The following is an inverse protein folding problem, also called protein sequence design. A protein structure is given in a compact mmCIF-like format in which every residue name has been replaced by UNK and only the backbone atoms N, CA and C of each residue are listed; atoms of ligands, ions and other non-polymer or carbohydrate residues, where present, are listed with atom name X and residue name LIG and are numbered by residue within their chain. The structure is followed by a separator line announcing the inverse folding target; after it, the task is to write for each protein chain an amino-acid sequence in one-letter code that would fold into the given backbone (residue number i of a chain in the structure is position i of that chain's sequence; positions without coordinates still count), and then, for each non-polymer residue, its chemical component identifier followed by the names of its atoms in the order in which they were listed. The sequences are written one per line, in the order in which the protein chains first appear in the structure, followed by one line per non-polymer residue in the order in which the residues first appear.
data_IF_699683597450
#
_entry.id   IF_699683597450
#
_cell.length_a   1.000
_cell.length_b   1.000
_cell.length_c   1.000
_cell.angle_alpha   90.00
_cell.angle_beta   90.00
_cell.angle_gamma   90.00
#
_symmetry.space_group_name_H-M   'P 1'
#
loop_
_entity.id
_entity.type
_entity.pdbx_description
1 polymer ?
#
# COMPACT_ATOMS: atom_id res chain seq x y z
N UNK A 1 5.53 4.12 -13.09
CA UNK A 1 6.76 4.65 -12.07
C UNK A 1 7.50 5.64 -12.81
N UNK A 2 7.43 5.95 -13.92
CA UNK A 2 8.18 7.12 -14.51
C UNK A 2 7.60 8.50 -14.60
N UNK A 3 6.41 7.95 -13.98
CA UNK A 3 5.52 9.40 -14.20
C UNK A 3 4.97 9.70 -13.07
N UNK A 4 5.69 9.21 -12.46
CA UNK A 4 6.21 10.00 -10.18
C UNK A 4 7.36 10.66 -10.35
N UNK A 5 7.85 10.67 -11.08
CA UNK A 5 9.44 11.02 -11.22
C UNK A 5 9.37 12.84 -11.25
N UNK A 6 8.50 13.27 -12.07
CA UNK A 6 8.47 14.87 -11.63
C UNK A 6 8.12 15.40 -10.63
N UNK A 7 7.19 14.43 -9.80
CA UNK A 7 6.33 14.60 -8.23
C UNK A 7 7.56 14.57 -7.71
N UNK A 8 8.47 13.80 -7.52
CA UNK A 8 9.22 13.66 -6.67
C UNK A 8 10.57 14.43 -6.78
N UNK A 9 10.98 15.11 -7.94
CA UNK A 9 11.77 15.90 -8.43
C UNK A 9 11.31 17.44 -7.84
N UNK A 10 10.24 17.69 -7.93
CA UNK A 10 9.32 18.89 -7.71
C UNK A 10 9.89 19.03 -5.90
N UNK A 11 9.84 18.33 -5.25
CA UNK A 11 10.59 18.46 -3.49
C UNK A 11 11.96 17.95 -3.45
N UNK A 12 12.80 18.49 -5.08
CA UNK A 12 14.32 17.98 -5.02
C UNK A 12 14.79 16.66 -4.42
N UNK A 13 13.83 15.60 -4.40
CA UNK A 13 13.62 14.74 -3.51
C UNK A 13 13.78 13.11 -4.81
N UNK A 14 14.95 12.76 -4.25
CA UNK A 14 15.44 11.36 -5.33
C UNK A 14 14.58 10.48 -4.96
N UNK A 15 14.20 9.64 -3.84
CA UNK A 15 13.14 9.00 -3.74
C UNK A 15 11.01 9.22 -3.85
N UNK A 16 11.11 8.35 -5.34
CA UNK A 16 9.69 8.22 -5.34
C UNK A 16 9.01 7.51 -4.09
N UNK A 17 8.11 8.61 -3.38
CA UNK A 17 7.18 8.13 -2.59
C UNK A 17 6.05 7.65 -3.33
N UNK A 18 4.54 6.86 -2.11
CA UNK A 18 3.37 7.07 -2.79
C UNK A 18 2.81 8.26 -2.72
N UNK A 19 3.00 9.04 -2.47
CA UNK A 19 2.43 10.44 -2.48
C UNK A 19 2.73 11.12 -4.08
N UNK A 20 3.94 10.73 -4.14
CA UNK A 20 4.62 10.98 -5.48
C UNK A 20 3.31 10.10 -6.70
N UNK A 21 3.13 8.96 -6.13
CA UNK A 21 2.65 8.12 -7.45
C UNK A 21 0.92 8.53 -7.52
N UNK A 22 0.58 8.66 -5.98
CA UNK A 22 -0.98 9.21 -5.93
C UNK A 22 -1.07 10.49 -7.17
N UNK A 23 0.18 11.76 -6.98
CA UNK A 23 -0.26 12.61 -7.75
C UNK A 23 0.07 12.01 -9.74
N UNK A 24 0.37 11.25 -9.84
CA UNK A 24 0.71 10.74 -11.06
C UNK A 24 -0.40 9.83 -11.24
N UNK A 25 -1.56 9.13 -10.63
CA UNK A 25 -2.43 8.63 -10.81
C UNK A 25 -3.32 9.70 -11.19
N UNK A 26 -3.76 10.84 -10.62
CA UNK A 26 -4.53 11.98 -10.89
C UNK A 26 -4.29 12.14 -12.44
N UNK A 27 -2.73 11.92 -12.90
CA UNK A 27 -2.77 12.58 -14.86
C UNK A 27 -3.09 11.41 -15.49
N UNK A 28 -2.47 10.10 -15.08
CA UNK A 28 -2.99 9.00 -16.17
C UNK A 28 -4.34 8.54 -15.71
N UNK A 29 -4.99 8.49 -15.01
CA UNK A 29 -6.79 8.06 -14.90
C UNK A 29 -8.04 8.84 -14.74
N UNK A 30 -8.43 9.38 -15.51
CA UNK A 30 -9.76 10.10 -15.41
C UNK A 30 -10.65 9.62 -14.21
N UNK A 31 -11.25 8.33 -14.15
CA UNK A 31 -11.74 7.86 -13.35
C UNK A 31 -11.30 7.98 -11.50
N UNK A 32 -10.43 7.33 -11.42
CA UNK A 32 -8.96 7.84 -10.17
C UNK A 32 -9.05 9.50 -9.66
N UNK A 33 -9.18 10.25 -11.59
CA UNK A 33 -8.69 11.54 -10.75
C UNK A 33 -10.40 12.17 -10.27
N UNK A 34 -11.61 11.68 -10.80
CA UNK A 34 -12.72 12.04 -10.39
C UNK A 34 -13.28 11.71 -9.18
N UNK A 35 -13.15 10.56 -8.96
CA UNK A 35 -13.39 9.85 -7.66
C UNK A 35 -12.69 10.74 -6.21
N UNK A 36 -11.23 11.24 -6.63
CA UNK A 36 -10.43 11.79 -5.79
C UNK A 36 -11.06 13.20 -5.27
N UNK A 37 -11.11 13.88 -6.91
CA UNK A 37 -11.59 15.19 -6.59
C UNK A 37 -13.20 15.25 -6.13
N UNK A 38 -14.30 14.58 -6.55
CA UNK A 38 -15.58 13.97 -6.07
C UNK A 38 -15.03 14.00 -4.22
N UNK A 39 -14.18 13.32 -4.08
CA UNK A 39 -14.13 13.34 -2.69
C UNK A 39 -13.59 14.66 -1.77
N UNK A 40 -13.42 15.54 -2.59
CA UNK A 40 -12.90 17.15 -1.96
C UNK A 40 -11.35 16.75 -1.74
N UNK A 41 -10.16 16.09 -2.32
CA UNK A 41 -8.86 16.39 -2.55
C UNK A 41 -8.56 17.67 -3.47
N UNK A 42 -7.51 18.14 -3.04
CA UNK A 42 -7.09 19.32 -3.86
C UNK A 42 -5.79 18.94 -4.40
N UNK A 43 -5.29 18.67 -5.67
CA UNK A 43 -4.40 18.51 -6.50
C UNK A 43 -3.29 19.85 -5.59
N UNK A 44 -1.84 19.34 -5.47
CA UNK A 44 -0.85 20.05 -5.54
C UNK A 44 -0.53 20.32 -6.94
N UNK A 45 -0.20 22.09 -7.03
CA UNK A 45 0.19 22.40 -8.47
C UNK A 45 0.59 21.64 -9.35
N UNK A 46 0.87 21.49 -10.43
CA UNK A 46 1.54 20.13 -11.36
C UNK A 46 2.79 20.92 -11.65
N UNK A 47 4.39 20.56 -11.20
CA UNK A 47 5.06 20.86 -11.43
C UNK A 47 5.73 20.34 -12.80
N UNK A 48 5.86 21.22 -13.34
CA UNK A 48 6.17 21.15 -15.03
C UNK A 48 7.65 20.84 -15.59
N UNK A 49 8.80 20.51 -14.61
CA UNK A 49 9.53 20.54 -14.95
C UNK A 49 10.49 19.33 -13.96
N UNK A 50 11.15 18.21 -14.31
CA UNK A 50 11.59 16.86 -13.71
C UNK A 50 12.81 17.31 -14.20
N UNK A 51 13.86 17.46 -13.11
CA UNK A 51 15.92 16.81 -13.13
C UNK A 51 15.87 15.91 -13.79
N UNK A 52 17.31 15.54 -14.72
CA UNK A 52 17.44 14.43 -15.52
C UNK A 52 18.10 13.67 -14.18
N UNK A 53 17.92 12.44 -13.56
CA UNK A 53 18.77 12.04 -12.73
C UNK A 53 18.46 10.37 -12.26
N UNK A 54 19.32 9.76 -11.12
CA UNK A 54 18.72 8.36 -11.30
C UNK A 54 17.93 8.49 -10.03
N UNK A 55 16.65 7.99 -9.56
CA UNK A 55 15.45 8.06 -8.64
C UNK A 55 15.65 6.51 -7.91
N UNK A 56 15.38 6.54 -6.55
CA UNK A 56 14.96 5.36 -5.59
C UNK A 56 13.36 5.41 -5.80
N UNK A 57 12.79 3.98 -5.37
CA UNK A 57 11.77 3.80 -4.85
C UNK A 57 11.91 3.59 -3.31
N UNK A 58 10.78 4.31 -2.80
CA UNK A 58 10.59 4.51 -1.44
C UNK A 58 10.56 2.48 -1.04
N UNK A 59 10.46 1.88 0.00
CA UNK A 59 9.83 0.71 0.17
C UNK A 59 8.53 0.77 0.95
N UNK A 60 7.83 1.94 1.38
CA UNK A 60 6.66 2.13 1.53
C UNK A 60 5.69 2.13 -0.01
N UNK A 61 6.23 2.64 -0.94
CA UNK A 61 6.05 2.36 -2.25
C UNK A 61 5.99 1.07 -2.87
N UNK A 62 6.97 0.39 -2.70
CA UNK A 62 6.87 -1.21 -2.94
C UNK A 62 5.87 -2.17 -2.24
N UNK A 63 5.58 -1.39 -1.13
CA UNK A 63 4.46 -2.48 -0.20
C UNK A 63 3.10 -2.51 -1.03
N UNK A 64 2.63 -0.76 -1.05
CA UNK A 64 1.32 -0.12 -1.85
C UNK A 64 1.62 -0.88 -3.54
N UNK A 65 2.70 -1.11 -4.08
CA UNK A 65 2.27 -1.48 -5.31
C UNK A 65 2.22 -3.11 -5.10
N UNK A 66 2.92 -4.05 -4.14
CA UNK A 66 2.68 -5.41 -3.83
C UNK A 66 0.98 -5.83 -3.86
N UNK A 67 0.29 -5.10 -2.69
CA UNK A 67 -0.78 -4.69 -2.19
C UNK A 67 -1.54 -4.38 -3.48
N UNK A 68 -1.49 -3.37 -4.16
CA UNK A 68 -2.11 -3.16 -5.75
C UNK A 68 -2.35 -4.59 -6.62
N UNK A 69 -1.29 -4.94 -6.84
CA UNK A 69 -1.32 -6.70 -7.76
C UNK A 69 -2.00 -7.56 -7.07
N UNK A 70 -1.77 -7.80 -5.57
CA UNK A 70 -2.57 -8.81 -4.77
C UNK A 70 -4.06 -8.36 -4.81
N UNK A 71 -4.46 -7.09 -4.80
CA UNK A 71 -5.77 -6.27 -4.79
C UNK A 71 -6.60 -6.69 -6.58
N UNK A 72 -5.88 -6.14 -7.39
CA UNK A 72 -5.98 -6.78 -8.32
C UNK A 72 -6.18 -8.29 -8.82
N UNK A 73 -5.05 -8.88 -9.16
CA UNK A 73 -5.29 -10.41 -8.93
C UNK A 73 -6.78 -11.08 -8.42
N UNK A 74 -6.99 -10.49 -7.00
CA UNK A 74 -8.07 -11.05 -6.26
C UNK A 74 -8.96 -10.74 -7.12
N UNK A 75 -9.18 -9.66 -6.95
CA UNK A 75 -10.76 -8.64 -8.29
C UNK A 75 -10.75 -8.98 -9.24
N UNK A 76 -10.08 -9.75 -10.38
CA UNK A 76 -9.89 -10.08 -11.17
C UNK A 76 -9.42 -8.74 -12.45
N UNK A 77 -8.56 -9.00 -13.40
CA UNK A 77 -7.52 -8.21 -14.20
C UNK A 77 -8.48 -7.17 -15.00
N UNK A 78 -10.11 -7.06 -15.12
CA UNK A 78 -10.85 -6.20 -15.71
C UNK A 78 -11.08 -5.36 -14.73
N UNK A 79 -11.01 -5.06 -13.29
CA UNK A 79 -10.39 -3.68 -12.70
C UNK A 79 -9.42 -2.65 -12.75
N UNK A 80 -9.84 -2.00 -11.84
CA UNK A 80 -8.77 -0.41 -13.12
C UNK A 80 -8.11 -0.45 -11.65
N UNK A 81 -6.49 -0.92 -11.84
CA UNK A 81 -5.47 -1.20 -11.04
C UNK A 81 -5.02 0.10 -10.51
N UNK A 82 -5.47 1.59 -10.70
CA UNK A 82 -5.26 2.32 -10.17
C UNK A 82 -6.54 2.71 -9.04
N UNK A 83 -6.94 2.30 -9.29
CA UNK A 83 -8.32 2.26 -7.86
C UNK A 83 -7.99 1.42 -6.83
N UNK A 84 -7.31 0.20 -7.70
CA UNK A 84 -6.67 -0.65 -6.52
C UNK A 84 -5.43 -0.33 -5.76
N UNK A 85 -4.55 0.65 -6.49
CA UNK A 85 -3.40 1.80 -5.63
C UNK A 85 -4.13 2.48 -4.93
N UNK A 86 -5.45 3.70 -5.00
CA UNK A 86 -6.15 4.42 -4.26
C UNK A 86 -7.02 3.67 -3.01
N UNK A 87 -7.32 2.23 -2.80
CA UNK A 87 -7.73 1.53 -2.05
C UNK A 87 -6.64 1.60 -1.28
N UNK A 88 -5.56 0.66 -1.60
CA UNK A 88 -4.09 0.71 -1.17
C UNK A 88 -3.81 1.40 -0.26
N UNK A 89 -3.62 3.00 -0.47
CA UNK A 89 -3.42 3.98 0.05
C UNK A 89 -4.71 4.14 1.46
N UNK A 90 -5.37 4.00 1.20
CA UNK A 90 -6.12 4.38 2.56
C UNK A 90 -6.76 2.93 3.26
N UNK A 91 -6.75 1.52 3.11
CA UNK A 91 -6.45 0.45 4.20
C UNK A 91 -5.15 -0.42 4.04
N UNK A 92 -4.13 0.18 3.07
CA UNK A 92 -2.52 -0.50 3.61
C UNK A 92 -1.86 0.26 4.21
N UNK A 93 -0.90 -0.58 4.65
CA UNK A 93 0.52 -0.42 5.24
C UNK A 93 1.10 1.38 4.76
N UNK A 94 0.72 2.41 5.69
CA UNK A 94 1.79 3.33 5.77
C UNK A 94 0.91 4.77 5.94
N UNK A 95 1.29 5.97 6.38
CA UNK A 95 0.53 7.21 6.38
C UNK A 95 0.25 7.89 5.25
N UNK A 96 -0.66 7.54 5.01
CA UNK A 96 -1.07 8.05 3.27
C UNK A 96 -2.03 8.70 3.47
N UNK A 97 -2.66 8.27 4.30
CA UNK A 97 -4.03 8.69 4.58
C UNK A 97 -4.01 9.92 5.38
N UNK A 98 -3.05 10.02 6.09
CA UNK A 98 -2.79 11.64 6.75
C UNK A 98 -2.56 12.62 5.69
N UNK A 99 -1.81 11.80 4.62
CA UNK A 99 -0.93 13.13 3.74
C UNK A 99 -2.91 13.43 2.75
N UNK A 100 -3.22 12.56 2.62
CA UNK A 100 -4.54 12.28 1.60
C UNK A 100 -5.65 13.39 2.38
N UNK A 101 -5.72 13.02 3.57
CA UNK A 101 -6.81 13.79 4.37
C UNK A 101 -5.99 15.22 4.52
N UNK A 102 -4.46 15.61 4.73
CA UNK A 102 -4.04 16.84 5.39
C UNK A 102 -4.58 17.68 3.50
N UNK A 103 -4.51 17.10 2.63
CA UNK A 103 -4.93 17.86 0.81
C UNK A 103 -6.43 17.76 0.73
N UNK A 104 -7.22 17.82 1.77
CA UNK A 104 -8.70 17.96 1.74
C UNK A 104 -9.22 16.97 1.44
N UNK A 105 -9.01 15.55 1.28
CA UNK A 105 -10.03 14.44 0.83
C UNK A 105 -10.93 14.00 2.14
N UNK A 106 -11.95 14.32 1.79
CA UNK A 106 -12.57 12.60 2.85
C UNK A 106 -12.47 11.32 2.35
N UNK A 107 -11.15 10.68 3.04
CA UNK A 107 -10.72 9.82 2.80
C UNK A 107 -11.95 8.35 3.23
N UNK A 108 -12.90 8.97 3.93
CA UNK A 108 -13.84 7.80 4.16
C UNK A 108 -15.39 7.82 3.25
N UNK A 109 -15.39 9.02 2.69
CA UNK A 109 -16.25 9.23 1.59
C UNK A 109 -15.34 8.31 0.33
N UNK A 110 -14.40 8.87 -0.18
CA UNK A 110 -12.95 8.26 -0.99
C UNK A 110 -13.15 6.44 -0.84
N UNK A 111 -12.86 5.66 0.59
CA UNK A 111 -12.98 4.48 0.66
C UNK A 111 -14.49 3.68 0.18
N UNK A 112 -16.15 4.39 0.40
CA UNK A 112 -16.80 4.09 0.31
C UNK A 112 -16.93 3.89 -1.63
N UNK A 113 -16.79 5.02 -2.15
CA UNK A 113 -16.57 5.34 -3.58
C UNK A 113 -15.89 4.30 -4.14
N UNK A 114 -14.14 3.58 -3.59
CA UNK A 114 -13.76 2.82 -3.56
C UNK A 114 -14.30 1.21 -4.08
N UNK A 115 -14.55 0.94 -2.70
CA UNK A 115 -15.14 -0.03 -2.52
C UNK A 115 -16.25 -0.41 -2.96
N UNK A 116 -17.08 0.43 -3.91
CA UNK A 116 -18.70 0.38 -4.15
C UNK A 116 -17.88 0.29 -6.24
N UNK A 117 -17.11 0.96 -6.29
CA UNK A 117 -16.76 0.40 -7.81
C UNK A 117 -15.58 -0.55 -7.58
N UNK A 118 -14.79 -1.17 -7.23
CA UNK A 118 -14.37 -2.17 -7.28
C UNK A 118 -15.18 -3.73 -7.02
N UNK A 119 -16.77 -3.15 -6.09
CA UNK A 119 -17.56 -4.47 -5.71
C UNK A 119 -17.27 -5.13 -4.65
N UNK A 120 -16.38 -4.61 -3.90
CA UNK A 120 -15.98 -5.04 -2.45
C UNK A 120 -17.63 -4.56 -1.35
N UNK A 121 -16.92 -5.74 -0.62
CA UNK A 121 -17.92 -5.52 0.96
C UNK A 121 -17.66 -4.57 1.58
N UNK A 122 -18.87 -3.52 2.41
CA UNK A 122 -19.00 -2.76 2.52
C UNK A 122 -17.67 -2.99 4.37
N UNK A 123 -17.82 -3.96 4.66
CA UNK A 123 -17.48 -4.24 5.61
C UNK A 123 -15.53 -3.96 5.97
N UNK A 124 -15.01 -3.81 4.54
CA UNK A 124 -13.86 -3.40 4.46
C UNK A 124 -13.38 -1.76 5.11
N UNK A 125 -14.39 -1.20 5.09
CA UNK A 125 -14.48 0.49 5.68
C UNK A 125 -13.86 -0.09 7.33
N UNK A 126 -14.60 -1.13 7.99
CA UNK A 126 -14.62 -0.77 9.63
C UNK A 126 -12.57 -1.44 9.98
N UNK A 127 -12.03 -1.35 8.73
CA UNK A 127 -10.34 -1.55 8.86
C UNK A 127 -9.84 -0.78 8.35
N UNK A 128 -10.58 0.45 8.40
CA UNK A 128 -9.47 1.80 7.55
C UNK A 128 -9.33 2.21 9.05
N UNK A 129 -9.27 1.99 10.01
CA UNK A 129 -8.54 2.45 11.47
C UNK A 129 -7.81 1.65 12.76
N UNK A 130 -7.49 0.03 12.11
CA UNK A 130 -6.84 -0.95 12.38
C UNK A 130 -5.49 -1.16 11.35
N UNK A 131 -4.76 0.06 11.42
CA UNK A 131 -3.07 -0.34 11.29
C UNK A 131 -2.26 1.00 12.37
N UNK A 132 -2.24 0.10 13.46
CA UNK A 132 -1.33 0.81 13.98
C UNK A 132 0.22 0.51 13.68
N UNK A 133 0.83 1.89 14.00
CA UNK A 133 2.29 1.81 14.27
C UNK A 133 2.93 1.28 14.96
N UNK A 134 1.59 1.23 16.26
CA UNK A 134 2.11 0.09 17.26
C UNK A 134 2.23 -1.33 17.10
N UNK A 135 3.37 -1.89 17.40
CA UNK A 135 4.04 -3.28 18.10
C UNK A 135 2.79 -4.02 18.83
N UNK A 136 2.31 -4.74 17.72
CA UNK A 136 1.24 -5.62 18.18
C UNK A 136 1.88 -6.20 19.14
N UNK A 137 1.70 -6.85 20.54
CA UNK A 137 2.25 -7.25 21.62
C UNK A 137 0.77 -8.48 21.64
N UNK A 138 1.27 -9.31 20.92
CA UNK A 138 0.78 -10.39 21.76
C UNK A 138 1.18 -11.12 22.40
N UNK A 139 0.50 -12.25 23.53
CA UNK A 139 1.08 -13.47 24.01
C UNK A 139 1.69 -14.61 23.51
N UNK A 140 2.47 -15.27 24.19
CA UNK A 140 2.53 -16.25 23.53
C UNK A 140 1.74 -17.26 23.22
N UNK A 141 0.39 -17.43 23.39
CA UNK A 141 -0.65 -18.32 23.07
C UNK A 141 -0.90 -18.08 21.86
N UNK A 142 -1.94 -16.35 21.85
CA UNK A 142 -2.38 -15.82 20.31
C UNK A 142 -1.16 -15.89 19.44
N UNK A 143 0.12 -15.50 20.04
CA UNK A 143 1.54 -15.36 18.60
C UNK A 143 1.11 -16.93 17.90
N UNK A 144 1.52 -17.99 18.74
CA UNK A 144 1.52 -19.43 18.33
C UNK A 144 0.06 -19.66 17.20
N UNK A 145 -1.24 -19.26 18.20
CA UNK A 145 -2.26 -19.62 17.27
C UNK A 145 -1.95 -18.80 15.56
N UNK A 146 -1.71 -17.59 15.60
CA UNK A 146 -1.53 -16.87 14.84
C UNK A 146 -1.11 -17.75 13.59
N UNK A 147 0.23 -18.37 13.82
CA UNK A 147 1.44 -18.74 13.65
C UNK A 147 0.53 -19.92 12.67
N UNK A 148 0.01 -20.84 13.14
CA UNK A 148 -0.60 -22.06 12.62
C UNK A 148 -1.42 -21.56 11.45
N UNK A 149 -1.99 -20.24 11.68
CA UNK A 149 -3.46 -19.94 10.87
C UNK A 149 -3.13 -20.01 9.68
N UNK A 150 -1.03 -18.91 10.22
CA UNK A 150 -0.53 -18.18 8.92
C UNK A 150 -0.14 -19.31 7.95
N UNK A 151 0.40 -20.16 8.30
CA UNK A 151 1.25 -21.31 7.99
C UNK A 151 -0.01 -22.66 7.22
N UNK A 152 -1.09 -22.28 7.87
CA UNK A 152 -2.27 -23.21 7.29
C UNK A 152 -2.65 -22.67 5.57
N UNK A 153 -2.56 -21.04 5.87
CA UNK A 153 -2.95 -20.65 4.52
C UNK A 153 -1.61 -20.34 3.23
N UNK A 154 -0.86 -21.44 3.65
CA UNK A 154 0.85 -21.59 2.97
C UNK A 154 1.62 -20.17 2.65
N UNK A 155 1.18 -19.53 3.95
CA UNK A 155 2.30 -18.28 3.89
C UNK A 155 3.45 -18.91 4.90
N UNK A 156 4.45 -18.35 4.56
CA UNK A 156 6.00 -18.63 5.44
C UNK A 156 6.21 -17.31 5.88
N UNK A 157 6.57 -17.52 7.24
CA UNK A 157 7.11 -16.19 8.46
C UNK A 157 7.58 -16.73 8.99
N UNK A 158 8.94 -15.66 9.56
CA UNK A 158 9.74 -16.34 10.53
C UNK A 158 9.43 -15.62 11.77
N UNK A 159 9.69 -16.28 12.75
CA UNK A 159 9.33 -15.24 14.06
C UNK A 159 10.29 -15.32 15.02
N UNK A 160 10.74 -14.29 15.45
CA UNK A 160 11.92 -14.16 16.29
C UNK A 160 11.31 -13.32 17.64
N UNK A 161 12.03 -13.63 19.05
CA UNK A 161 11.39 -13.39 20.15
C UNK A 161 12.74 -13.01 20.69
N UNK A 162 11.97 -11.14 21.13
CA UNK A 162 13.37 -10.20 21.92
C UNK A 162 13.58 -10.98 23.03
N UNK A 163 14.08 -10.22 23.91
CA UNK A 163 14.70 -10.22 25.18
C UNK A 163 13.42 -10.19 26.00
N UNK A 164 12.80 -8.99 26.02
CA UNK A 164 12.02 -8.01 26.18
C UNK A 164 10.26 -8.93 26.22
N UNK A 165 10.27 -9.80 25.71
CA UNK A 165 9.12 -10.92 25.31
C UNK A 165 8.46 -10.59 23.82
N UNK A 166 8.58 -9.30 23.39
CA UNK A 166 8.12 -8.76 22.17
C UNK A 166 8.17 -10.51 20.84
N UNK A 167 7.31 -10.24 20.16
CA UNK A 167 7.55 -11.47 19.11
C UNK A 167 7.26 -10.29 17.37
N UNK A 168 8.76 -10.65 17.01
CA UNK A 168 8.62 -9.88 15.61
C UNK A 168 8.37 -10.74 14.76
N UNK A 169 7.24 -10.73 13.97
CA UNK A 169 6.81 -12.01 12.72
C UNK A 169 7.52 -11.00 11.42
N UNK A 170 8.28 -11.75 10.28
CA UNK A 170 8.89 -11.66 9.14
C UNK A 170 8.49 -11.99 8.29
N UNK A 171 7.66 -11.75 7.20
CA UNK A 171 7.71 -12.48 5.94
C UNK A 171 8.71 -13.11 5.58
N UNK A 172 9.11 -14.73 5.31
CA UNK A 172 9.85 -15.04 4.67
C UNK A 172 9.50 -14.78 3.33
N UNK A 173 10.67 -14.03 2.51
CA UNK A 173 10.66 -13.35 1.53
C UNK A 173 10.95 -14.97 0.32
N UNK A 174 9.63 -15.42 -0.47
CA UNK A 174 9.60 -16.42 -0.98
C UNK A 174 11.58 -16.76 -1.36
N UNK A 175 12.24 -17.34 -0.25
CA UNK A 175 13.11 -18.02 -1.05
C UNK A 175 13.93 -18.56 -2.45
N UNK A 176 14.17 -17.68 -3.44
CA UNK A 176 14.21 -18.04 -4.75
C UNK A 176 14.47 -19.76 -4.25
N UNK A 177 14.05 -20.83 -4.94
CA UNK A 177 14.38 -22.32 -5.23
C UNK A 177 15.29 -22.61 -5.49
N UNK A 178 16.83 -22.63 -4.27
CA UNK A 178 17.84 -23.11 -4.66
C UNK A 178 18.15 -24.28 -4.79
N UNK A 179 17.70 -24.77 -6.15
CA UNK A 179 17.94 -26.29 -6.97
C UNK A 179 18.94 -26.75 -6.40
N UNK A 180 18.43 -28.36 -5.81
CA UNK A 180 19.41 -29.24 -5.46
C UNK A 180 20.14 -29.92 -6.63
N UNK A 181 21.43 -29.41 -6.24
CA UNK A 181 22.68 -30.43 -6.71
C UNK A 181 22.92 -31.37 -6.15
N UNK A 182 23.25 -32.39 -6.81
CA UNK A 182 23.35 -33.83 -6.19
C UNK A 182 24.53 -34.22 -5.83
N UNK A 183 25.07 -34.79 -4.47
CA UNK A 183 26.06 -35.29 -3.66
C UNK A 183 26.81 -36.26 -5.01
#
# INVERSE_FOLDING_TARGET
MEVARPYAAAEENRTIREDHYVLAVLIEDEQARRMLTACGFIPPEPVRHAPHGTFTIAPTLTHHLHWTDGLYLGLGETVNRNLCFLLSCLIGPGGLYRWLRGNGADCDALCRALTAELGLDESLRTRIVHWSDEVLHLDAEEGAALMRDLRSQGRRFMMNRKDDGTFVVIPEAARPETGNGPA
#
